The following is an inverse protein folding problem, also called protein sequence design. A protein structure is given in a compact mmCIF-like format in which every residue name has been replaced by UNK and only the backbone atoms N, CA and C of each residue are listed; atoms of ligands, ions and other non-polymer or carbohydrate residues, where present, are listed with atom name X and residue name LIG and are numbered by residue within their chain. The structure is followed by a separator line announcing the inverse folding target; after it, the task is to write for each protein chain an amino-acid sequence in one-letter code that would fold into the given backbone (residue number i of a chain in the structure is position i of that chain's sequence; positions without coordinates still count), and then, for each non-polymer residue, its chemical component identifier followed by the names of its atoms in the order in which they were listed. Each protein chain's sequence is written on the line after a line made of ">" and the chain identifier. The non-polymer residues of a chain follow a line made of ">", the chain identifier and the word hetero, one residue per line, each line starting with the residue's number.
data_IF_692378988802
#
_entry.id   IF_692378988802
#
_cell.length_a   1.000
_cell.length_b   1.000
_cell.length_c   1.000
_cell.angle_alpha   90.00
_cell.angle_beta   90.00
_cell.angle_gamma   90.00
#
_symmetry.space_group_name_H-M   'P 1'
#
loop_
_entity.id
_entity.type
_entity.pdbx_description
1 polymer ?
#
# COMPACT_ATOMS: atom_id res chain seq x y z
N UNK A 1 -10.59 4.35 -0.45
CA UNK A 1 -9.28 4.17 0.52
C UNK A 1 -8.49 3.08 0.89
N UNK A 2 -7.53 2.72 0.63
CA UNK A 2 -6.26 1.13 0.85
C UNK A 2 -6.43 0.73 2.19
N UNK A 3 -6.79 1.16 3.09
CA UNK A 3 -6.89 0.59 4.56
C UNK A 3 -7.73 -0.15 4.22
N UNK A 4 -9.16 0.44 3.38
CA UNK A 4 -10.61 -0.51 3.80
C UNK A 4 -10.00 -1.97 2.74
N UNK A 5 -9.56 -2.02 2.16
CA UNK A 5 -9.19 -3.06 1.18
C UNK A 5 -8.61 -4.24 1.92
N UNK A 6 -7.61 -3.81 2.55
CA UNK A 6 -6.48 -4.84 3.73
C UNK A 6 -7.23 -5.32 5.20
N UNK A 7 -7.80 -4.63 5.31
CA UNK A 7 -8.72 -4.57 6.37
C UNK A 7 -9.75 -5.61 6.11
N UNK A 8 -10.54 -5.45 4.70
CA UNK A 8 -11.46 -6.61 4.34
C UNK A 8 -10.78 -8.00 4.10
N UNK A 9 -9.64 -7.64 3.65
CA UNK A 9 -9.24 -8.90 3.01
C UNK A 9 -8.16 -9.63 4.39
N UNK A 10 -8.08 -9.05 5.14
CA UNK A 10 -7.63 -9.51 6.91
C UNK A 10 -8.86 -9.76 7.49
N UNK A 11 -10.11 -9.30 7.15
CA UNK A 11 -11.25 -10.28 8.34
C UNK A 11 -11.54 -11.27 7.84
N UNK A 12 -11.90 -11.43 6.15
CA UNK A 12 -12.08 -12.65 5.43
C UNK A 12 -11.49 -13.82 5.65
N UNK A 13 -9.79 -13.51 5.66
CA UNK A 13 -8.81 -14.44 6.01
C UNK A 13 -9.21 -15.40 7.00
N UNK A 14 -9.10 -14.28 8.57
CA UNK A 14 -10.01 -14.81 9.69
C UNK A 14 -11.15 -15.43 9.91
N UNK A 15 -11.84 -15.16 9.27
CA UNK A 15 -12.89 -15.92 9.31
C UNK A 15 -12.82 -17.66 8.24
N UNK A 16 -12.31 -17.37 7.34
CA UNK A 16 -11.70 -18.36 6.63
C UNK A 16 -10.82 -19.09 7.63
N UNK A 17 -9.86 -19.23 8.35
CA UNK A 17 -9.59 -19.68 9.33
C UNK A 17 -9.88 -20.47 10.54
N UNK A 18 -11.12 -19.49 10.83
CA UNK A 18 -12.06 -19.77 12.09
C UNK A 18 -12.71 -21.12 11.51
N UNK A 19 -13.59 -21.04 10.34
CA UNK A 19 -14.35 -21.92 9.71
C UNK A 19 -13.34 -23.19 9.46
N UNK A 20 -12.41 -23.22 8.82
CA UNK A 20 -11.59 -23.91 9.22
C UNK A 20 -11.29 -24.73 9.99
N UNK A 21 -10.55 -23.73 11.35
CA UNK A 21 -10.23 -24.90 12.54
C UNK A 21 -11.15 -25.38 13.05
N UNK A 22 -12.53 -24.97 13.32
CA UNK A 22 -13.68 -25.55 13.49
C UNK A 22 -14.01 -26.76 12.78
N UNK A 23 -14.18 -26.68 11.45
CA UNK A 23 -14.04 -28.48 10.34
C UNK A 23 -12.87 -29.66 10.54
N UNK A 24 -11.98 -28.75 10.89
CA UNK A 24 -10.53 -29.72 11.55
C UNK A 24 -10.49 -30.34 12.72
N UNK A 25 -11.38 -29.34 13.89
CA UNK A 25 -11.41 -30.05 15.04
C UNK A 25 -11.94 -31.03 14.93
N UNK A 26 -13.54 -30.67 14.51
CA UNK A 26 -14.44 -31.42 14.50
C UNK A 26 -14.23 -33.04 13.10
N UNK A 27 -13.43 -33.15 12.18
CA UNK A 27 -13.08 -33.84 11.44
C UNK A 27 -11.56 -34.94 11.78
N UNK A 28 -11.39 -34.38 12.86
CA UNK A 28 -9.53 -34.98 12.44
C UNK A 28 -9.06 -34.73 13.94
N UNK A 29 -9.99 -34.26 15.40
CA UNK A 29 -9.33 -33.82 15.96
C UNK A 29 -9.75 -35.26 17.59
N UNK A 30 -10.46 -36.37 17.15
CA UNK A 30 -10.38 -37.54 17.89
C UNK A 30 -9.34 -38.34 17.28
N UNK A 31 -9.09 -38.52 16.04
CA UNK A 31 -7.49 -39.21 15.51
C UNK A 31 -6.11 -38.39 15.62
N UNK A 32 -6.44 -37.03 15.53
CA UNK A 32 -4.80 -36.14 15.87
C UNK A 32 -5.21 -35.22 17.15
N UNK A 33 -5.06 -35.22 18.28
CA UNK A 33 -5.78 -34.66 19.17
C UNK A 33 -4.11 -33.94 19.54
N UNK A 34 -3.13 -34.32 18.77
CA UNK A 34 -2.20 -32.78 19.07
C UNK A 34 -2.32 -31.64 18.25
N UNK A 35 -2.69 -32.10 16.99
CA UNK A 35 -2.55 -31.27 15.68
C UNK A 35 -4.12 -30.55 15.62
N UNK A 36 -5.28 -31.07 16.18
CA UNK A 36 -6.60 -30.55 15.81
C UNK A 36 -7.34 -31.31 17.26
N UNK A 37 -6.84 -31.00 18.06
CA UNK A 37 -7.54 -31.91 19.82
C UNK A 37 -8.62 -30.23 19.99
N UNK A 38 -8.31 -29.30 19.87
CA UNK A 38 -9.22 -28.07 20.02
C UNK A 38 -9.05 -26.72 19.12
N UNK A 39 -9.72 -26.24 18.97
CA UNK A 39 -9.99 -24.78 18.55
C UNK A 39 -8.37 -24.22 17.94
N UNK A 40 -7.92 -24.23 19.31
CA UNK A 40 -6.25 -23.15 19.10
C UNK A 40 -5.05 -24.23 18.61
N UNK A 41 -5.01 -25.45 18.86
CA UNK A 41 -4.56 -26.44 18.22
C UNK A 41 -4.90 -26.48 16.69
N UNK A 42 -5.68 -26.16 16.06
CA UNK A 42 -6.30 -26.66 14.74
C UNK A 42 -6.19 -25.17 13.90
N UNK A 43 -6.06 -24.15 14.98
CA UNK A 43 -5.58 -22.71 14.64
C UNK A 43 -4.32 -22.37 14.08
N UNK A 44 -2.97 -22.99 14.98
CA UNK A 44 -1.78 -23.78 14.69
C UNK A 44 -1.10 -24.00 13.94
N UNK A 45 -1.80 -25.60 13.56
CA UNK A 45 -1.13 -26.08 12.48
C UNK A 45 -2.01 -26.00 11.07
N UNK A 46 -3.08 -24.98 11.01
CA UNK A 46 -3.58 -24.46 9.56
C UNK A 46 -2.66 -23.44 9.68
N UNK A 47 -2.35 -22.90 10.66
CA UNK A 47 -1.10 -21.37 10.15
C UNK A 47 -0.16 -22.38 9.92
N UNK A 48 0.45 -23.51 10.06
CA UNK A 48 1.87 -24.05 9.68
C UNK A 48 1.04 -24.17 8.24
N UNK A 49 0.55 -24.68 7.91
CA UNK A 49 -0.23 -25.63 6.58
C UNK A 49 -0.14 -24.06 5.71
N UNK A 50 -0.67 -22.95 6.13
CA UNK A 50 -0.62 -22.00 4.84
C UNK A 50 0.38 -21.65 4.62
N UNK A 51 1.34 -21.73 5.72
CA UNK A 51 2.82 -21.21 5.36
C UNK A 51 3.39 -22.16 4.50
N UNK A 52 3.36 -23.41 4.33
CA UNK A 52 3.43 -24.66 3.41
C UNK A 52 4.72 -25.28 4.36
N UNK A 53 4.94 -24.89 5.26
CA UNK A 53 6.45 -25.39 6.10
C UNK A 53 5.36 -26.80 6.36
N UNK A 54 6.33 -27.91 5.90
CA UNK A 54 6.21 -29.53 6.50
C UNK A 54 4.51 -29.71 6.05
N UNK A 55 3.77 -29.17 5.74
CA UNK A 55 2.23 -29.31 5.16
C UNK A 55 2.11 -30.70 4.64
N UNK A 56 2.64 -30.93 3.77
CA UNK A 56 2.32 -32.34 3.06
C UNK A 56 2.87 -33.69 3.67
N UNK A 57 4.16 -33.50 3.88
CA UNK A 57 4.90 -34.82 5.07
C UNK A 57 4.57 -34.41 6.33
N UNK A 58 4.27 -33.74 6.57
CA UNK A 58 4.19 -33.12 8.21
C UNK A 58 2.87 -33.68 8.87
N UNK A 59 2.10 -32.89 7.87
CA UNK A 59 0.71 -33.09 8.64
C UNK A 59 -0.12 -33.56 7.19
N UNK A 60 -0.59 -33.10 5.64
CA UNK A 60 -1.92 -33.97 5.22
C UNK A 60 -1.64 -35.30 5.45
N UNK A 61 -0.06 -35.88 4.81
CA UNK A 61 -0.06 -37.54 4.66
C UNK A 61 -0.27 -38.87 6.05
N UNK A 62 0.08 -37.93 6.85
CA UNK A 62 0.01 -38.72 8.38
C UNK A 62 -1.89 -38.93 8.40
N UNK A 63 -2.30 -37.84 8.04
CA UNK A 63 -3.90 -37.33 8.13
C UNK A 63 -4.46 -37.94 6.80
N UNK A 64 -4.10 -38.28 6.25
CA UNK A 64 -4.60 -39.09 4.94
C UNK A 64 -4.69 -40.76 5.13
N UNK A 65 -3.41 -41.02 5.65
CA UNK A 65 -3.69 -42.85 6.50
C UNK A 65 -4.58 -43.03 6.81
N UNK A 66 -5.15 -42.39 8.25
CA UNK A 66 -6.43 -42.63 8.69
C UNK A 66 -7.71 -42.06 7.68
N UNK A 67 -7.76 -40.84 7.33
CA UNK A 67 -8.43 -40.06 6.20
C UNK A 67 -8.49 -39.71 5.09
N UNK A 68 -8.38 -40.85 4.27
CA UNK A 68 -7.95 -41.10 3.01
C UNK A 68 -8.35 -39.47 1.86
N UNK A 69 -9.52 -39.05 2.26
CA UNK A 69 -10.00 -38.04 1.65
C UNK A 69 -9.52 -36.49 2.46
N UNK A 70 -8.73 -36.20 3.37
CA UNK A 70 -8.52 -35.34 3.93
C UNK A 70 -7.95 -34.11 2.70
N UNK A 71 -7.23 -35.03 1.77
CA UNK A 71 -6.85 -33.79 0.77
C UNK A 71 -8.00 -33.22 0.42
N UNK A 72 -9.12 -33.46 -0.38
CA UNK A 72 -10.16 -32.64 0.07
C UNK A 72 -10.61 -31.24 0.52
N UNK A 73 -10.44 -31.48 1.65
CA UNK A 73 -10.61 -29.97 2.79
C UNK A 73 -8.77 -29.52 2.72
N UNK A 74 -7.52 -29.69 2.57
CA UNK A 74 -6.52 -28.73 2.60
C UNK A 74 -6.09 -28.51 1.45
N UNK A 75 -6.15 -29.20 0.93
CA UNK A 75 -6.12 -28.24 -0.81
C UNK A 75 -6.72 -27.32 -1.26
N UNK A 76 -8.02 -27.51 -1.39
CA UNK A 76 -8.78 -25.96 -1.27
C UNK A 76 -8.68 -25.00 -0.32
N UNK A 77 -8.22 -25.54 1.05
CA UNK A 77 -7.84 -24.34 2.01
C UNK A 77 -6.26 -23.89 1.93
N UNK A 78 -5.39 -25.03 1.43
CA UNK A 78 -4.13 -23.60 0.98
C UNK A 78 -4.94 -23.04 -0.56
N UNK A 79 -5.33 -23.68 -1.06
CA UNK A 79 -5.15 -22.55 -2.70
C UNK A 79 -6.23 -21.26 -2.05
N UNK A 80 -7.50 -21.29 -1.04
CA UNK A 80 -8.01 -19.79 -0.88
C UNK A 80 -7.32 -19.73 -0.18
N UNK A 81 -6.26 -19.54 1.40
CA UNK A 81 -5.66 -19.16 1.61
C UNK A 81 -4.22 -18.53 1.30
N UNK A 82 -3.36 -19.20 0.33
CA UNK A 82 -2.10 -18.69 -0.46
C UNK A 82 -2.37 -17.82 -1.70
N UNK A 83 -4.00 -17.81 -2.10
CA UNK A 83 -4.52 -17.11 -3.22
C UNK A 83 -4.62 -15.19 -1.82
N UNK A 84 -5.09 -15.81 -1.03
CA UNK A 84 -6.22 -14.37 -0.13
C UNK A 84 -4.41 -13.95 0.50
N UNK A 85 -3.62 -14.38 0.78
CA UNK A 85 -2.09 -13.84 1.20
C UNK A 85 -1.66 -13.33 0.19
N UNK A 86 -1.69 -13.78 -1.23
CA UNK A 86 -0.74 -13.35 -1.99
C UNK A 86 -1.47 -11.95 -2.55
N UNK A 87 -2.85 -11.94 -2.73
CA UNK A 87 -3.44 -10.78 -3.14
C UNK A 87 -3.53 -9.29 -2.18
N UNK A 88 -3.32 -9.85 -0.85
CA UNK A 88 -2.72 -8.95 0.29
C UNK A 88 -1.22 -8.82 0.17
N UNK A 89 -0.76 -8.73 -0.45
CA UNK A 89 0.90 -8.77 -0.41
C UNK A 89 1.25 -8.06 -1.18
N UNK A 90 -0.08 -8.60 -2.63
CA UNK A 90 0.11 -7.15 -3.92
C UNK A 90 -0.20 -6.20 -3.43
N UNK A 91 -1.23 -6.07 -3.02
CA UNK A 91 -1.92 -4.81 -2.58
C UNK A 91 -1.25 -3.80 -1.49
N UNK A 92 -0.31 -3.99 -0.65
CA UNK A 92 0.93 -4.00 -0.09
C UNK A 92 2.03 -3.04 -0.54
N UNK A 93 1.92 -3.88 -1.58
CA UNK A 93 3.45 -3.02 -2.34
C UNK A 93 3.02 -1.93 -3.38
N UNK A 94 1.44 -2.24 -3.99
CA UNK A 94 0.85 -1.46 -5.26
C UNK A 94 0.76 0.03 -4.20
N UNK A 95 0.62 0.32 -3.01
CA UNK A 95 -0.29 0.76 -1.95
C UNK A 95 1.38 1.73 -1.74
N UNK A 96 2.59 0.94 -1.33
CA UNK A 96 3.78 1.35 -1.06
C UNK A 96 4.38 2.10 -2.45
N UNK A 97 4.11 1.61 -3.66
CA UNK A 97 4.97 2.17 -4.84
C UNK A 97 3.74 3.19 -5.18
N UNK A 98 2.23 3.72 -4.96
CA UNK A 98 1.73 4.93 -4.87
C UNK A 98 2.24 5.75 -4.19
N UNK A 99 2.18 5.83 -2.63
CA UNK A 99 3.13 6.46 -1.91
C UNK A 99 4.04 7.10 -2.66
N UNK A 100 5.15 5.94 -3.09
CA UNK A 100 6.38 7.06 -3.36
C UNK A 100 6.54 7.53 -4.34
N UNK A 101 5.58 7.09 -6.03
CA UNK A 101 4.96 7.73 -6.84
C UNK A 101 4.53 9.49 -6.66
N UNK A 102 3.56 9.44 -5.75
CA UNK A 102 3.20 10.93 -5.02
C UNK A 102 4.23 11.83 -4.19
N UNK A 103 5.39 11.14 -3.81
CA UNK A 103 6.64 12.02 -2.87
C UNK A 103 7.85 12.48 -3.90
N UNK A 104 7.46 11.50 -4.89
CA UNK A 104 8.33 11.43 -6.27
C UNK A 104 7.92 13.10 -7.03
N UNK A 105 6.27 13.22 -7.26
CA UNK A 105 5.98 13.93 -8.37
C UNK A 105 6.00 15.79 -7.15
N UNK A 106 5.40 15.39 -6.05
CA UNK A 106 5.66 16.51 -4.79
C UNK A 106 7.13 17.03 -4.73
N UNK A 107 7.92 16.28 -4.85
CA UNK A 107 9.22 16.84 -5.35
C UNK A 107 9.65 17.44 -6.13
N UNK A 108 9.29 17.02 -7.73
CA UNK A 108 9.28 17.75 -9.20
C UNK A 108 8.14 18.84 -9.22
N UNK A 109 7.63 18.82 -8.14
CA UNK A 109 7.20 20.45 -8.61
C UNK A 109 7.33 21.03 -7.53
N UNK A 110 8.28 20.61 -6.18
CA UNK A 110 8.69 21.98 -5.21
C UNK A 110 9.71 22.46 -6.22
N UNK A 111 10.89 21.37 -6.65
CA UNK A 111 11.83 22.33 -7.69
C UNK A 111 11.69 23.03 -8.78
N UNK A 112 9.98 22.66 -9.48
CA UNK A 112 9.80 23.49 -10.41
C UNK A 112 9.48 24.64 -10.10
N UNK A 113 8.88 24.75 -9.13
CA UNK A 113 8.45 26.14 -8.18
C UNK A 113 9.43 27.22 -7.65
N UNK A 114 10.50 27.07 -7.39
CA UNK A 114 11.41 27.92 -6.72
C UNK A 114 12.25 28.27 -7.70
N UNK A 115 12.13 27.95 -9.13
CA UNK A 115 13.05 28.91 -10.52
C UNK A 115 12.14 30.28 -10.95
N UNK A 116 10.87 29.27 -11.01
CA UNK A 116 9.54 30.29 -11.34
C UNK A 116 9.39 31.37 -10.47
N UNK A 117 9.26 31.45 -8.95
CA UNK A 117 9.15 32.43 -7.93
C UNK A 117 10.22 33.21 -8.02
N UNK A 118 11.99 32.95 -8.63
CA UNK A 118 12.92 33.77 -8.45
C UNK A 118 12.96 34.30 -9.89
N UNK A 119 12.43 33.82 -10.95
CA UNK A 119 12.19 34.79 -12.32
C UNK A 119 10.97 35.93 -11.79
N UNK A 120 9.92 35.42 -10.74
CA UNK A 120 9.16 36.51 -11.15
C UNK A 120 9.15 37.72 -9.96
N UNK A 121 10.87 37.36 -9.27
CA UNK A 121 10.76 38.72 -8.39
C UNK A 121 12.04 39.75 -9.11
N UNK A 122 12.90 38.85 -9.91
CA UNK A 122 14.06 38.91 -11.05
C UNK A 122 12.92 40.20 -11.70
N UNK A 123 11.93 39.50 -12.48
CA UNK A 123 10.81 40.37 -13.20
C UNK A 123 10.55 41.52 -12.55
N UNK A 124 9.82 41.46 -11.12
CA UNK A 124 9.54 42.60 -11.11
C UNK A 124 10.58 43.84 -10.38
N UNK A 125 11.66 43.25 -9.97
CA UNK A 125 13.02 44.11 -10.06
C UNK A 125 13.07 44.87 -11.33
N UNK A 126 13.15 44.46 -12.26
CA UNK A 126 13.28 44.76 -13.41
C UNK A 126 12.37 46.12 -14.00
N UNK A 127 11.02 46.09 -13.79
CA UNK A 127 9.85 46.45 -13.80
C UNK A 127 10.12 47.96 -12.85
N UNK A 128 10.25 47.93 -11.99
CA UNK A 128 10.79 49.01 -11.12
C UNK A 128 11.95 49.95 -11.39
N UNK A 129 12.62 49.39 -12.17
CA UNK A 129 13.43 50.05 -12.64
C UNK A 129 13.25 50.76 -14.02
N UNK A 130 12.61 50.23 -14.45
CA UNK A 130 12.34 51.12 -16.03
C UNK A 130 10.88 51.98 -15.32
N UNK A 131 10.44 51.85 -14.33
CA UNK A 131 9.39 52.72 -14.13
C UNK A 131 10.04 53.99 -13.56
N UNK A 132 11.43 54.05 -12.93
CA UNK A 132 12.05 54.88 -12.09
C UNK A 132 12.88 55.67 -13.03
N UNK A 133 13.49 54.80 -14.26
CA UNK A 133 13.96 55.42 -15.07
C UNK A 133 13.27 56.64 -16.36
N UNK A 134 11.77 55.79 -16.66
CA UNK A 134 10.65 56.50 -17.18
C UNK A 134 10.34 57.76 -16.93
N UNK A 135 10.17 57.88 -15.11
CA UNK A 135 9.87 58.97 -14.58
C UNK A 135 10.97 60.38 -14.78
N UNK A 136 12.07 59.73 -14.59
CA UNK A 136 13.14 60.41 -14.62
C UNK A 136 13.39 61.25 -16.09
N UNK A 137 13.17 60.42 -16.73
CA UNK A 137 13.22 60.88 -18.30
C UNK A 137 12.11 61.84 -18.36
N UNK A 138 10.86 61.69 -18.05
CA UNK A 138 9.91 62.61 -18.54
C UNK A 138 10.02 63.57 -17.71
N UNK A 139 10.76 63.84 -16.32
CA UNK A 139 11.28 64.90 -15.63
C UNK A 139 12.50 66.42 -16.24
N UNK A 140 13.03 64.91 -16.97
CA UNK A 140 14.15 66.25 -17.36
C UNK A 140 13.51 66.82 -19.47
N UNK A 141 12.56 65.63 -19.57
CA UNK A 141 12.08 66.44 -20.83
C UNK A 141 11.00 67.64 -20.71
N UNK A 142 10.07 67.41 -19.43
CA UNK A 142 9.89 69.07 -19.09
C UNK A 142 10.28 69.86 -18.51
N UNK A 143 11.85 69.81 -18.27
CA UNK A 143 12.67 70.50 -17.88
C UNK A 143 13.21 71.74 -19.14
N UNK A 144 13.29 70.62 -20.21
CA UNK A 144 13.52 71.28 -21.57
C UNK A 144 12.69 71.89 -22.40
N UNK A 145 11.54 71.69 -22.07
CA UNK A 145 10.10 72.49 -22.68
C UNK A 145 10.32 74.26 -22.07
N UNK A 146 10.89 74.62 -23.43
CA UNK A 146 11.24 76.01 -22.77
C UNK A 146 10.33 76.90 -22.68
N UNK A 147 9.77 77.84 -21.78
CA UNK A 147 8.72 78.23 -21.29
C UNK A 147 7.71 79.44 -22.62
N UNK A 148 7.29 78.48 -23.68
CA UNK A 148 6.40 79.75 -24.71
C UNK A 148 5.66 81.03 -23.53
N UNK A 149 6.37 82.30 -23.46
CA UNK A 149 5.26 83.47 -22.88
C UNK A 149 4.17 83.70 -24.55
#
# INVERSE_FOLDING_TARGET
>A
GSHMGVGSVAALLTVVFYIAAVMATNLYGATFPEWFGDLSKSLYTLFQVMTLESWSMGIVRPVMNVHPNAWVFFIPFIMLTAFTVLNLAIGIIVDAMAITKEQEEEAKTGHHQEPISQTLLHLGDRLDRIEKQLAQNNELLQRQQPQKK
#
